data_IF_094635108963
#
_entry.id   IF_094635108963
#
_cell.length_a   1.000
_cell.length_b   1.000
_cell.length_c   1.000
_cell.angle_alpha   90.00
_cell.angle_beta   90.00
_cell.angle_gamma   90.00
#
_symmetry.space_group_name_H-M   'P 1'
#
loop_
_entity.id
_entity.type
_entity.pdbx_description
1 polymer ?
#
# COMPACT_ATOMS: atom_id res chain seq x y z
N UNK A 1 14.30 7.81 1.53
CA UNK A 1 13.44 6.81 1.32
C UNK A 1 12.70 6.56 2.79
N UNK A 2 11.13 6.40 3.10
CA UNK A 2 10.84 6.27 4.42
C UNK A 2 9.31 6.21 3.83
N UNK A 3 9.06 5.25 3.03
CA UNK A 3 7.71 4.16 3.17
C UNK A 3 7.66 3.18 3.91
N UNK A 4 8.72 2.73 4.73
CA UNK A 4 9.12 1.87 5.38
C UNK A 4 8.38 2.21 7.03
N UNK A 5 8.28 3.08 7.64
CA UNK A 5 7.91 3.69 8.51
C UNK A 5 6.50 3.49 8.77
N UNK A 6 4.98 3.92 7.99
CA UNK A 6 4.23 3.73 7.50
C UNK A 6 3.51 2.41 7.33
N UNK A 7 4.21 1.74 6.62
CA UNK A 7 3.78 0.52 6.38
C UNK A 7 4.22 -0.51 7.10
N UNK A 8 5.33 -0.65 8.00
CA UNK A 8 5.68 -1.34 9.16
C UNK A 8 4.42 -0.82 10.41
N UNK A 9 4.01 0.45 10.35
CA UNK A 9 2.47 0.50 11.51
C UNK A 9 1.57 0.25 11.02
N UNK A 10 1.45 0.24 9.62
CA UNK A 10 -0.22 -0.09 9.63
C UNK A 10 -0.29 -1.48 9.34
N UNK A 11 1.04 -2.44 8.96
CA UNK A 11 0.93 -4.02 9.61
C UNK A 11 1.41 -4.21 10.85
N UNK A 12 1.88 -3.79 11.56
CA UNK A 12 2.07 -4.06 12.99
C UNK A 12 0.33 -3.76 14.19
N UNK A 13 -0.43 -3.07 13.28
CA UNK A 13 -1.64 -2.33 13.84
C UNK A 13 -2.59 -3.67 13.28
N UNK A 14 -2.19 -4.17 12.17
CA UNK A 14 -2.96 -5.24 11.42
C UNK A 14 -2.82 -6.57 12.16
N UNK A 15 -1.75 -6.83 12.37
CA UNK A 15 -1.48 -8.29 13.38
C UNK A 15 -2.00 -8.29 14.42
N UNK A 16 -1.84 -7.05 15.09
CA UNK A 16 -2.19 -6.78 16.75
C UNK A 16 -3.97 -7.07 17.05
N UNK A 17 -4.48 -6.85 15.18
CA UNK A 17 -6.06 -6.84 15.55
C UNK A 17 -6.83 -7.69 14.91
N UNK A 18 -6.11 -9.09 14.53
CA UNK A 18 -5.83 -10.49 14.08
C UNK A 18 -5.49 -10.93 15.33
N UNK A 19 -4.62 -10.50 16.26
CA UNK A 19 -3.93 -11.48 17.67
C UNK A 19 -2.86 -12.07 17.72
N UNK A 20 -1.92 -11.41 16.13
CA UNK A 20 -1.21 -12.21 15.73
C UNK A 20 0.36 -11.19 16.33
N UNK A 21 1.48 -12.04 17.04
CA UNK A 21 2.71 -10.86 17.84
C UNK A 21 3.21 -10.22 16.30
N UNK A 22 3.73 -8.85 16.49
CA UNK A 22 4.03 -8.55 14.76
C UNK A 22 5.50 -8.43 15.30
N UNK A 23 6.80 -9.56 14.71
CA UNK A 23 7.78 -10.07 15.22
C UNK A 23 7.92 -9.09 13.72
N UNK A 24 9.53 -8.25 13.82
CA UNK A 24 10.26 -7.95 13.14
C UNK A 24 10.19 -8.89 11.60
N UNK A 25 10.57 -10.60 12.14
CA UNK A 25 10.40 -11.24 10.78
C UNK A 25 9.33 -11.88 10.17
N UNK A 26 8.13 -11.65 10.62
CA UNK A 26 6.92 -11.78 10.11
C UNK A 26 6.82 -10.23 9.25
N UNK A 27 7.12 -8.79 9.79
CA UNK A 27 7.08 -7.69 8.97
C UNK A 27 7.73 -8.08 7.89
N UNK A 28 8.70 -8.00 7.98
CA UNK A 28 9.93 -8.28 6.67
C UNK A 28 9.65 -9.61 5.60
N UNK A 29 8.72 -10.60 6.35
CA UNK A 29 8.06 -11.59 5.37
C UNK A 29 7.01 -10.88 4.40
N UNK A 30 5.94 -10.30 5.43
CA UNK A 30 4.74 -9.85 4.81
C UNK A 30 5.30 -8.79 3.71
N UNK A 31 6.64 -7.71 3.94
CA UNK A 31 7.02 -7.05 2.82
C UNK A 31 8.08 -7.13 1.35
N UNK A 32 8.68 -8.13 1.88
CA UNK A 32 9.19 -9.32 0.78
C UNK A 32 8.13 -9.42 -0.58
N UNK A 33 7.01 -9.97 0.52
CA UNK A 33 5.72 -10.78 0.00
C UNK A 33 4.94 -9.83 -1.02
N UNK A 34 4.56 -8.82 -0.73
CA UNK A 34 3.77 -7.81 -0.94
C UNK A 34 4.59 -7.04 -2.31
N UNK A 35 5.78 -6.63 -1.72
CA UNK A 35 6.58 -6.19 -3.21
C UNK A 35 6.78 -6.60 -4.35
N UNK A 36 6.85 -8.61 -4.13
CA UNK A 36 6.99 -9.44 -5.09
C UNK A 36 5.15 -9.14 -6.02
N UNK A 37 4.31 -8.75 -5.23
CA UNK A 37 3.19 -8.95 -5.92
C UNK A 37 2.94 -7.66 -6.71
N UNK A 38 3.46 -6.45 -6.36
CA UNK A 38 3.76 -5.21 -7.17
C UNK A 38 4.51 -5.49 -8.52
N UNK A 39 5.90 -6.77 -8.30
CA UNK A 39 6.32 -6.73 -9.40
C UNK A 39 5.56 -7.53 -10.15
N UNK A 40 5.21 -8.63 -9.93
CA UNK A 40 3.90 -9.51 -10.84
C UNK A 40 2.98 -8.66 -11.42
N UNK A 41 2.67 -7.05 -11.21
CA UNK A 41 1.44 -6.18 -11.46
C UNK A 41 2.24 -5.56 -12.51
N UNK A 42 3.34 -5.16 -12.28
CA UNK A 42 4.14 -4.29 -13.38
C UNK A 42 4.78 -4.92 -14.59
N UNK A 43 4.66 -6.64 -14.56
CA UNK A 43 4.65 -7.67 -15.34
C UNK A 43 3.69 -7.77 -16.56
N UNK A 44 2.54 -7.08 -15.79
CA UNK A 44 1.33 -7.51 -16.46
C UNK A 44 1.25 -9.06 -16.15
N UNK A 45 1.51 -9.85 -14.80
CA UNK A 45 1.03 -11.02 -14.83
C UNK A 45 -0.39 -10.93 -13.38
N UNK A 46 -0.27 -9.99 -12.70
CA UNK A 46 -1.10 -9.89 -11.84
C UNK A 46 -2.18 -8.43 -12.35
N UNK A 47 -3.33 -8.45 -11.59
CA UNK A 47 -4.20 -7.00 -11.65
C UNK A 47 -4.12 -6.78 -10.43
N UNK A 48 -4.38 -5.30 -9.84
CA UNK A 48 -4.56 -5.15 -8.99
C UNK A 48 -5.96 -5.58 -7.97
N UNK A 49 -6.86 -5.70 -8.38
CA UNK A 49 -8.41 -6.46 -8.23
C UNK A 49 -7.81 -7.59 -7.65
N UNK A 50 -7.12 -8.68 -8.48
CA UNK A 50 -6.38 -9.86 -8.03
C UNK A 50 -5.34 -9.89 -6.13
N UNK A 51 -4.82 -8.60 -6.66
CA UNK A 51 -3.79 -8.68 -5.60
C UNK A 51 -4.73 -7.94 -4.07
N UNK A 52 -5.29 -7.06 -4.53
CA UNK A 52 -6.64 -6.80 -3.23
C UNK A 52 -7.36 -7.99 -2.63
N UNK A 53 -7.93 -8.51 -3.41
CA UNK A 53 -8.57 -9.72 -2.87
C UNK A 53 -7.73 -11.12 -2.48
N UNK A 54 -6.12 -11.16 -2.90
CA UNK A 54 -5.80 -12.52 -2.30
C UNK A 54 -4.62 -12.05 -1.05
N UNK A 55 -3.88 -11.14 -0.88
CA UNK A 55 -2.43 -10.99 -0.62
C UNK A 55 -2.67 -11.31 0.64
N UNK A 56 -3.62 -10.70 1.34
CA UNK A 56 -3.53 -11.12 3.31
C UNK A 56 -4.38 -12.38 3.20
N UNK A 57 -5.18 -13.04 2.59
CA UNK A 57 -6.11 -14.30 2.43
C UNK A 57 -4.64 -15.31 2.13
N UNK A 58 -4.18 -15.33 1.12
CA UNK A 58 -2.64 -15.80 1.11
C UNK A 58 -2.13 -16.22 2.23
N UNK A 59 -1.05 -14.55 2.73
CA UNK A 59 -0.21 -14.78 3.51
C UNK A 59 -0.30 -15.29 4.56
N UNK A 60 -1.76 -14.71 5.59
CA UNK A 60 -2.31 -15.26 7.08
C UNK A 60 -2.74 -16.78 6.51
N UNK A 61 -2.66 -17.33 5.25
CA UNK A 61 -2.96 -18.74 5.44
C UNK A 61 -2.00 -19.49 5.44
N UNK A 62 -0.79 -18.93 4.44
CA UNK A 62 0.30 -19.61 4.35
C UNK A 62 1.25 -19.20 5.09
N UNK A 63 1.61 -18.10 6.05
CA UNK A 63 2.43 -17.95 6.99
C UNK A 63 1.83 -18.27 8.86
N UNK A 64 0.64 -18.25 8.57
CA UNK A 64 0.25 -17.87 10.41
C UNK A 64 -0.96 -19.22 10.01
N UNK A 65 -1.27 -19.88 8.93
CA UNK A 65 -2.47 -20.79 9.36
C UNK A 65 -3.65 -20.53 9.51
N UNK A 66 -4.04 -19.51 9.09
CA UNK A 66 -5.01 -18.39 9.58
C UNK A 66 -6.19 -18.43 8.53
N UNK A 67 -7.21 -18.41 8.42
CA UNK A 67 -8.22 -18.13 7.42
C UNK A 67 -8.85 -16.83 8.05
N UNK A 68 -8.45 -16.41 6.84
CA UNK A 68 -9.37 -14.69 6.90
C UNK A 68 -9.78 -14.34 5.54
N UNK A 69 -10.49 -13.12 5.43
CA UNK A 69 -11.54 -12.84 4.26
C UNK A 69 -11.04 -11.61 3.92
N UNK A 70 -10.97 -11.32 2.03
CA UNK A 70 -10.55 -10.33 1.63
C UNK A 70 -10.44 -8.81 2.42
N UNK A 71 -11.88 -8.28 3.03
CA UNK A 71 -11.87 -7.88 3.75
C UNK A 71 -10.20 -7.10 4.96
N UNK A 72 -9.56 -7.77 4.87
CA UNK A 72 -8.92 -7.75 5.78
C UNK A 72 -7.34 -6.82 4.89
N UNK A 73 -7.62 -6.34 3.39
CA UNK A 73 -7.01 -5.46 2.65
C UNK A 73 -7.50 -4.50 2.75
N UNK A 74 -8.48 -4.23 3.41
CA UNK A 74 -9.19 -2.76 3.49
C UNK A 74 -9.34 -2.55 4.65
N UNK A 75 -8.94 -3.34 5.76
CA UNK A 75 -8.18 -2.75 6.92
C UNK A 75 -6.79 -1.87 6.79
N UNK A 76 -6.44 -3.09 6.29
CA UNK A 76 -4.61 -2.82 6.10
C UNK A 76 -4.73 -1.03 5.29
N UNK A 77 -5.31 -0.92 4.46
CA UNK A 77 -5.47 0.07 3.42
C UNK A 77 -5.68 1.19 4.29
N UNK A 78 -6.58 1.10 5.10
CA UNK A 78 -6.96 2.12 6.44
C UNK A 78 -6.11 2.59 6.80
N UNK A 79 -5.08 1.74 7.71
CA UNK A 79 -4.35 2.12 8.82
C UNK A 79 -2.93 2.70 8.09
N UNK A 80 -2.59 2.49 6.25
CA UNK A 80 -2.00 2.99 5.74
C UNK A 80 -1.78 4.06 5.32
N UNK A 81 -3.53 4.61 5.42
CA UNK A 81 -3.97 5.96 4.59
C UNK A 81 -4.30 6.69 5.79
N UNK A 82 -4.31 6.34 7.34
CA UNK A 82 -3.99 7.36 7.93
C UNK A 82 -2.49 8.08 8.19
N UNK A 83 -1.44 7.59 7.86
CA UNK A 83 -0.20 8.15 8.16
C UNK A 83 0.15 9.12 6.64
N UNK A 84 -0.12 10.08 7.47
CA UNK A 84 0.73 11.63 5.96
C UNK A 84 1.78 11.70 6.40
N UNK A 85 2.81 10.91 5.81
CA UNK A 85 4.29 11.12 5.52
C UNK A 85 4.04 11.02 3.69
N UNK A 86 5.09 12.32 3.31
CA UNK A 86 5.54 12.48 1.80
C UNK A 86 7.03 11.68 1.71
N UNK A 87 6.74 10.72 0.84
CA UNK A 87 7.82 10.43 0.21
C UNK A 87 9.63 11.54 0.37
N UNK A 88 10.16 10.76 1.10
CA UNK A 88 11.98 11.56 0.49
C UNK A 88 12.35 11.05 -0.49
N UNK A 89 12.46 12.18 -1.57
CA UNK A 89 12.74 11.99 -2.94
C UNK A 89 11.37 12.14 -3.75
N UNK A 90 9.93 11.98 -4.16
CA UNK A 90 9.30 12.67 -4.58
C UNK A 90 9.80 13.74 -4.94
N UNK A 91 9.76 14.54 -4.26
CA UNK A 91 9.95 16.50 -4.63
C UNK A 91 10.98 16.42 -5.94
N UNK A 92 12.37 15.69 -5.17
CA UNK A 92 13.17 15.69 -6.39
C UNK A 92 13.08 14.85 -7.55
N UNK A 93 12.27 13.84 -7.82
CA UNK A 93 11.75 13.46 -9.09
C UNK A 93 10.78 13.94 -9.58
N UNK A 94 9.86 14.89 -9.25
CA UNK A 94 8.55 15.89 -9.42
C UNK A 94 9.54 17.04 -10.74
N UNK A 95 10.24 17.52 -9.88
CA UNK A 95 11.43 18.56 -10.25
C UNK A 95 12.41 17.80 -11.36
N UNK A 96 12.71 17.04 -11.68
CA UNK A 96 13.38 16.27 -12.48
C UNK A 96 12.33 16.03 -13.28
N UNK A 97 11.26 15.80 -13.47
CA UNK A 97 10.25 15.72 -15.13
C UNK A 97 9.74 16.61 -15.32
N UNK A 98 9.26 17.55 -14.12
CA UNK A 98 9.13 18.88 -15.10
C UNK A 98 9.97 19.98 -15.45
N UNK A 99 11.49 19.84 -15.58
CA UNK A 99 12.50 20.46 -15.97
C UNK A 99 12.72 19.92 -17.37
N UNK A 100 12.66 18.17 -17.34
CA UNK A 100 12.46 17.10 -18.53
C UNK A 100 11.29 17.99 -19.82
N UNK A 101 10.73 18.77 -19.70
CA UNK A 101 9.08 19.05 -19.58
C UNK A 101 8.16 17.75 -20.13
N UNK A 102 8.37 17.18 -18.99
CA UNK A 102 7.22 15.67 -18.70
C UNK A 102 6.13 16.63 -17.83
N UNK A 103 4.69 16.56 -18.45
CA UNK A 103 3.39 16.90 -17.78
C UNK A 103 3.16 16.14 -16.46
N UNK A 104 3.16 16.77 -15.45
CA UNK A 104 3.26 15.80 -13.78
C UNK A 104 1.03 15.64 -14.04
N UNK A 105 1.09 14.65 -13.83
CA UNK A 105 -0.69 14.14 -13.31
C UNK A 105 0.03 13.66 -12.13
N UNK A 106 -0.88 13.84 -11.22
CA UNK A 106 -1.29 13.18 -9.84
C UNK A 106 -2.74 12.10 -10.28
N UNK A 107 -2.36 10.97 -10.55
CA UNK A 107 -2.84 9.57 -10.77
C UNK A 107 -3.14 9.26 -8.99
N UNK A 108 -4.27 9.58 -8.01
CA UNK A 108 -4.18 9.14 -6.59
C UNK A 108 -5.32 7.98 -7.01
N UNK A 109 -5.06 6.58 -6.23
CA UNK A 109 -6.40 5.70 -6.30
C UNK A 109 -7.23 6.48 -4.96
N UNK A 110 -7.73 7.32 -5.06
CA UNK A 110 -8.36 8.36 -3.86
C UNK A 110 -9.57 8.47 -4.24
N UNK A 111 -10.72 7.90 -3.86
CA UNK A 111 -11.79 8.33 -4.24
C UNK A 111 -12.32 9.65 -4.38
N UNK A 112 -12.72 10.47 -5.69
CA UNK A 112 -12.80 11.85 -5.64
C UNK A 112 -14.14 11.47 -5.11
N UNK A 113 -14.38 12.79 -3.67
CA UNK A 113 -15.76 13.52 -2.99
C UNK A 113 -15.43 14.47 -3.62
N UNK A 114 -16.27 14.93 -4.67
CA UNK A 114 -16.37 16.54 -5.19
C UNK A 114 -16.57 17.44 -3.97
N UNK A 115 -15.59 18.65 -4.61
CA UNK A 115 -16.53 19.75 -4.17
C UNK A 115 -15.93 20.53 -5.36
N UNK A 116 -17.45 21.07 -6.46
CA UNK A 116 -17.50 22.06 -7.37
C UNK A 116 -17.60 23.29 -6.16
N UNK A 117 -16.17 24.18 -6.53
CA UNK A 117 -16.73 25.69 -6.48
C UNK A 117 -16.74 27.22 -7.55
N UNK A 118 -17.16 27.74 -7.23
CA UNK A 118 -17.71 28.29 -9.11
C UNK A 118 -16.58 29.44 -9.04
N UNK A 119 -16.68 29.68 -10.45
CA UNK A 119 -16.10 30.65 -10.97
C UNK A 119 -16.78 32.12 -11.19
N UNK A 120 -16.04 32.82 -10.36
CA UNK A 120 -16.22 34.10 -10.46
C UNK A 120 -15.59 34.84 -12.01
#
# INVERSE_FOLDING_TARGET
>A
MNFSAGETVALTTLFEKHGIAPTPSLVAAYQRYNTSLWCQIEAGALTKDELFAKRFVTFFKEQLGQTVGPEVDQEYLGYLGTQHELMPGAMAMLKQAQRLGYQLGIITNGGRQGAKEPVE
#
